data_IF_024222726638
#
_entry.id   IF_024222726638
#
_cell.length_a   1.000
_cell.length_b   1.000
_cell.length_c   1.000
_cell.angle_alpha   90.00
_cell.angle_beta   90.00
_cell.angle_gamma   90.00
#
_symmetry.space_group_name_H-M   'P 1'
#
loop_
_entity.id
_entity.type
_entity.pdbx_description
1 polymer ?
#
# COMPACT_ATOMS: atom_id res chain seq x y z
N UNK A 1 34.33 -6.55 30.62
CA UNK A 1 32.99 -6.46 29.90
C UNK A 1 32.62 -6.80 29.02
N UNK A 2 32.18 -7.51 28.20
CA UNK A 2 31.85 -7.43 26.69
C UNK A 2 30.47 -6.82 26.37
N UNK A 3 30.79 -5.71 25.91
CA UNK A 3 29.18 -4.84 25.47
C UNK A 3 28.94 -5.71 24.26
N UNK A 4 27.66 -6.48 24.59
CA UNK A 4 26.36 -6.61 23.93
C UNK A 4 26.25 -5.53 22.66
N UNK A 5 26.59 -5.86 21.43
CA UNK A 5 26.03 -4.84 20.14
C UNK A 5 24.44 -5.37 20.70
N UNK A 6 23.58 -5.06 21.14
CA UNK A 6 21.86 -5.46 20.52
C UNK A 6 21.53 -4.59 19.32
N UNK A 7 21.88 -5.64 18.56
CA UNK A 7 21.27 -5.33 16.86
C UNK A 7 19.46 -5.38 17.36
N UNK A 8 18.70 -4.04 17.15
CA UNK A 8 17.63 -4.41 17.82
C UNK A 8 17.43 -4.28 16.24
N UNK A 9 16.83 -5.38 15.34
CA UNK A 9 15.92 -5.69 14.55
C UNK A 9 15.05 -4.79 14.24
N UNK A 10 14.63 -3.72 13.78
CA UNK A 10 13.89 -2.87 13.53
C UNK A 10 12.40 -3.77 12.78
N UNK A 11 11.48 -4.23 13.44
CA UNK A 11 10.49 -4.90 13.79
C UNK A 11 9.70 -3.93 12.44
N UNK A 12 9.24 -4.21 11.50
CA UNK A 12 8.41 -4.01 10.83
C UNK A 12 6.81 -4.69 10.29
N UNK A 13 5.61 -3.59 11.00
CA UNK A 13 4.29 -4.08 10.45
C UNK A 13 4.02 -3.59 8.81
N UNK A 14 3.18 -4.56 8.45
CA UNK A 14 2.95 -4.19 7.58
C UNK A 14 0.94 -4.59 6.94
N UNK A 15 1.25 -4.75 8.77
CA UNK A 15 -0.83 -5.14 8.31
C UNK A 15 -1.72 -3.81 8.15
N UNK A 16 -1.36 -3.13 8.18
CA UNK A 16 -2.05 -1.95 7.36
C UNK A 16 -2.30 -1.97 6.01
N UNK A 17 -0.88 -2.27 5.52
CA UNK A 17 -0.87 -2.02 4.33
C UNK A 17 -1.49 -3.56 3.52
N UNK A 18 -1.82 -4.65 4.16
CA UNK A 18 -2.43 -5.74 4.36
C UNK A 18 -4.03 -5.40 3.74
N UNK A 19 -4.08 -4.76 4.92
CA UNK A 19 -5.81 -4.34 4.63
C UNK A 19 -6.29 -3.47 3.80
N UNK A 20 -5.49 -2.67 3.48
CA UNK A 20 -6.00 -1.85 2.21
C UNK A 20 -4.89 -2.02 0.96
N UNK A 21 -4.68 -3.04 0.94
CA UNK A 21 -4.29 -3.67 -0.48
C UNK A 21 -5.64 -4.67 -0.52
N UNK A 22 -6.32 -5.55 0.24
CA UNK A 22 -7.48 -6.01 0.19
C UNK A 22 -8.84 -4.98 -0.38
N UNK A 23 -8.96 -3.47 0.12
CA UNK A 23 -9.21 -2.67 -0.77
C UNK A 23 -9.47 -2.23 -1.85
N UNK A 24 -7.72 -2.17 -2.17
CA UNK A 24 -7.53 -2.07 -3.70
C UNK A 24 -8.20 -2.93 -4.83
N UNK A 25 -7.49 -4.28 -3.80
CA UNK A 25 -7.94 -5.46 -5.05
C UNK A 25 -10.12 -5.32 -5.02
N UNK A 26 -10.39 -5.16 -4.31
CA UNK A 26 -12.22 -4.62 -4.40
C UNK A 26 -12.38 -3.64 -5.54
N UNK A 27 -11.64 -2.74 -5.35
CA UNK A 27 -11.58 -2.08 -6.49
C UNK A 27 -11.47 -2.34 -7.49
N UNK A 28 -10.82 -2.77 -8.12
CA UNK A 28 -10.52 -3.49 -9.32
C UNK A 28 -10.89 -4.28 -9.88
N UNK A 29 -11.87 -5.21 -8.96
CA UNK A 29 -12.80 -5.92 -9.57
C UNK A 29 -14.09 -5.17 -10.06
N UNK A 30 -14.13 -3.99 -9.26
CA UNK A 30 -15.62 -3.16 -10.23
C UNK A 30 -15.01 -2.64 -11.34
N UNK A 31 -13.70 -2.93 -11.58
CA UNK A 31 -13.99 -2.04 -13.45
C UNK A 31 -12.81 -3.38 -14.19
N UNK A 32 -13.16 -4.85 -13.92
CA UNK A 32 -12.58 -6.05 -14.65
C UNK A 32 -13.35 -6.36 -15.98
N UNK A 33 -14.74 -5.60 -16.17
CA UNK A 33 -15.32 -6.27 -17.42
C UNK A 33 -14.78 -5.26 -18.40
N UNK A 34 -14.42 -3.71 -18.27
CA UNK A 34 -13.44 -2.85 -19.19
C UNK A 34 -12.61 -3.03 -19.09
N UNK A 35 -11.56 -3.94 -18.35
CA UNK A 35 -10.33 -4.20 -18.64
C UNK A 35 -10.06 -5.72 -19.34
N UNK A 36 -11.32 -6.32 -19.21
CA UNK A 36 -11.14 -7.78 -20.37
C UNK A 36 -11.54 -7.06 -21.78
N UNK A 37 -12.14 -6.10 -21.99
CA UNK A 37 -12.11 -5.42 -23.28
C UNK A 37 -10.93 -4.65 -24.34
N UNK A 38 -10.26 -4.66 -23.01
CA UNK A 38 -8.83 -4.05 -23.52
C UNK A 38 -7.80 -4.84 -23.95
N UNK A 39 -6.70 -4.83 -25.33
CA UNK A 39 -5.67 -5.41 -25.75
C UNK A 39 -5.02 -5.78 -24.80
N UNK A 40 -4.59 -6.61 -24.07
CA UNK A 40 -3.24 -7.09 -22.99
C UNK A 40 -2.27 -6.17 -22.61
N UNK A 41 -1.81 -5.64 -23.97
CA UNK A 41 -0.90 -4.88 -24.04
C UNK A 41 -0.90 -2.69 -22.78
N UNK A 42 -2.24 -2.71 -23.50
CA UNK A 42 -3.05 -1.71 -22.66
C UNK A 42 -3.07 -2.02 -21.44
N UNK A 43 -3.58 -3.40 -21.50
CA UNK A 43 -4.31 -3.94 -20.06
C UNK A 43 -2.81 -3.85 -18.87
N UNK A 44 -1.73 -4.09 -19.49
CA UNK A 44 -0.24 -4.49 -18.45
C UNK A 44 -0.07 -2.74 -18.47
N UNK A 45 0.35 -1.81 -19.48
CA UNK A 45 0.41 -0.52 -19.33
C UNK A 45 -0.15 0.41 -18.19
N UNK A 46 -1.42 -0.15 -18.37
CA UNK A 46 -2.05 0.85 -17.44
C UNK A 46 -2.24 -0.06 -15.49
N UNK A 47 -1.97 -1.24 -15.49
CA UNK A 47 -1.35 -1.74 -14.25
C UNK A 47 -0.05 -1.72 -14.10
N UNK A 48 0.99 -0.99 -15.00
CA UNK A 48 2.13 -0.45 -14.69
C UNK A 48 1.99 0.58 -14.18
N UNK A 49 1.61 1.68 -14.87
CA UNK A 49 1.12 2.67 -14.08
C UNK A 49 0.38 3.09 -12.60
N UNK A 50 -0.75 2.03 -12.64
CA UNK A 50 -1.19 2.13 -11.54
C UNK A 50 -0.13 1.35 -10.09
N UNK A 51 0.76 0.71 -10.73
CA UNK A 51 1.88 0.43 -9.50
C UNK A 51 2.46 1.54 -9.39
N UNK A 52 3.29 1.84 -10.07
CA UNK A 52 4.31 3.18 -10.11
C UNK A 52 3.20 4.62 -9.38
N UNK A 53 2.06 4.48 -9.75
CA UNK A 53 1.39 5.49 -8.77
C UNK A 53 0.91 5.19 -7.07
N UNK A 54 0.55 3.49 -6.68
CA UNK A 54 0.89 3.06 -5.19
C UNK A 54 2.02 2.88 -4.76
N UNK A 55 3.31 2.70 -5.46
CA UNK A 55 4.69 2.86 -4.71
C UNK A 55 4.13 4.52 -4.58
N UNK A 56 4.19 6.13 -5.08
CA UNK A 56 4.41 7.10 -4.38
C UNK A 56 3.09 7.34 -3.61
N UNK A 57 2.20 6.69 -3.45
CA UNK A 57 1.72 6.67 -1.89
C UNK A 57 1.84 5.92 -0.78
N UNK A 58 3.21 5.06 -0.82
CA UNK A 58 3.43 4.22 0.29
C UNK A 58 4.04 5.23 1.83
N UNK A 59 3.84 5.08 2.66
CA UNK A 59 4.25 5.96 3.84
C UNK A 59 5.30 4.86 4.71
N UNK A 60 6.09 5.50 5.62
CA UNK A 60 6.41 4.53 6.80
C UNK A 60 6.71 6.00 7.97
N UNK A 61 6.57 4.95 9.12
CA UNK A 61 6.41 5.55 10.18
C UNK A 61 6.60 5.28 11.31
N UNK A 62 7.15 5.37 12.60
CA UNK A 62 7.53 4.65 13.69
C UNK A 62 6.32 4.64 14.96
N UNK A 63 6.26 3.81 15.12
CA UNK A 63 4.65 3.54 16.02
C UNK A 63 5.97 3.28 17.46
N UNK A 64 5.92 4.17 18.65
CA UNK A 64 6.33 3.52 19.76
C UNK A 64 4.86 3.56 20.81
N UNK A 65 4.94 2.22 21.66
CA UNK A 65 4.43 1.94 22.46
C UNK A 65 4.80 1.90 23.76
N UNK A 66 4.16 2.31 24.94
CA UNK A 66 4.75 2.70 26.15
C UNK A 66 3.67 1.42 27.24
N UNK A 67 4.44 0.57 27.75
CA UNK A 67 3.88 -0.41 28.16
C UNK A 67 3.60 0.37 29.70
N UNK A 68 2.64 -0.68 30.52
CA UNK A 68 2.42 0.09 31.98
C UNK A 68 3.48 -0.06 32.71
N UNK A 69 4.67 -0.73 32.44
CA UNK A 69 5.88 -1.65 33.25
C UNK A 69 7.03 -0.21 32.97
N UNK A 70 6.25 0.45 31.89
CA UNK A 70 7.66 1.42 31.51
C UNK A 70 8.54 1.53 30.46
N UNK A 71 8.25 -0.32 29.99
CA UNK A 71 8.72 -0.53 28.83
C UNK A 71 8.51 -0.13 27.64
N UNK A 72 9.39 0.06 26.24
CA UNK A 72 9.07 1.02 25.14
C UNK A 72 9.75 -0.26 23.85
N UNK A 73 8.77 -0.43 23.19
CA UNK A 73 8.21 -1.10 21.99
C UNK A 73 8.34 -0.20 20.64
N UNK A 74 9.46 -0.23 19.75
CA UNK A 74 9.37 0.90 18.69
C UNK A 74 9.16 -0.08 17.27
N UNK A 75 8.30 -0.15 16.62
CA UNK A 75 7.85 -0.76 15.39
C UNK A 75 8.12 0.49 13.94
N UNK A 76 7.98 -0.32 13.06
CA UNK A 76 8.55 0.83 11.91
C UNK A 76 6.93 0.41 11.42
N UNK A 77 6.01 1.09 11.05
CA UNK A 77 4.53 0.91 10.36
C UNK A 77 5.04 1.40 8.61
N UNK A 78 4.36 0.58 7.88
CA UNK A 78 4.12 0.68 6.76
C UNK A 78 2.70 0.84 6.44
N UNK A 79 2.06 1.81 5.30
CA UNK A 79 1.16 1.53 4.84
C UNK A 79 0.75 2.82 3.71
N UNK A 80 -0.17 2.52 2.83
CA UNK A 80 -0.45 3.72 1.91
C UNK A 80 -1.03 4.39 2.53
N UNK A 81 -0.87 5.91 2.00
CA UNK A 81 -1.33 7.05 2.48
C UNK A 81 -2.67 7.19 2.52
N UNK A 82 -3.63 7.87 3.33
CA UNK A 82 -5.01 8.09 3.37
C UNK A 82 -5.83 8.16 2.59
N UNK A 83 -6.88 7.52 2.25
CA UNK A 83 -7.64 7.80 0.85
C UNK A 83 -7.30 6.67 -0.10
N UNK A 84 -6.94 5.79 0.23
CA UNK A 84 -6.29 4.62 -0.57
C UNK A 84 -7.87 4.18 -1.68
N UNK A 85 -8.85 4.20 -0.88
CA UNK A 85 -9.87 3.99 -1.88
C UNK A 85 -10.69 5.03 -2.74
N UNK A 86 -10.55 6.29 -2.55
CA UNK A 86 -10.49 7.49 -3.38
C UNK A 86 -9.19 7.34 -4.39
N UNK A 87 -8.29 7.23 -4.08
CA UNK A 87 -7.66 7.20 -4.89
C UNK A 87 -7.21 6.35 -6.41
N UNK A 88 -8.00 4.98 -5.67
CA UNK A 88 -7.41 3.80 -6.36
C UNK A 88 -8.65 4.12 -7.23
N UNK A 89 -10.11 4.41 -7.12
CA UNK A 89 -11.20 4.43 -7.95
C UNK A 89 -11.07 5.88 -8.88
N UNK A 90 -10.53 6.79 -8.33
CA UNK A 90 -10.54 7.83 -9.43
C UNK A 90 -9.12 7.61 -10.28
N UNK A 91 -8.07 6.78 -9.84
CA UNK A 91 -6.72 6.38 -11.09
C UNK A 91 -7.84 5.63 -11.64
N UNK A 92 -8.05 4.60 -11.84
CA UNK A 92 -9.02 3.60 -12.69
C UNK A 92 -10.45 3.77 -13.25
N UNK A 93 -10.90 5.21 -12.70
CA UNK A 93 -11.85 5.79 -13.82
C UNK A 93 -11.40 7.19 -14.65
N UNK A 94 -10.08 7.62 -14.61
CA UNK A 94 -9.82 8.46 -15.06
C UNK A 94 -8.78 7.49 -16.34
N UNK A 95 -8.26 6.68 -16.35
CA UNK A 95 -7.47 6.04 -16.88
C UNK A 95 -8.54 5.11 -18.05
N UNK A 96 -9.70 4.27 -17.29
CA UNK A 96 -10.75 3.86 -18.38
C UNK A 96 -11.09 4.94 -19.46
N UNK A 97 -11.54 6.17 -18.67
CA UNK A 97 -12.43 6.89 -19.41
C UNK A 97 -11.90 7.61 -20.33
N UNK A 98 -10.17 7.69 -20.61
CA UNK A 98 -9.60 8.46 -21.58
C UNK A 98 -9.18 6.93 -22.57
N UNK A 99 -9.82 6.07 -22.61
CA UNK A 99 -9.08 5.20 -23.39
C UNK A 99 -10.90 5.07 -24.16
N UNK A 100 -11.94 4.98 -23.76
CA UNK A 100 -13.41 5.17 -24.16
C UNK A 100 -13.50 6.17 -24.69
#
# INVERSE_FOLDING_TARGET
>A
MSSKIIVMALQVDTSALVAQTRVIAGIIKRFAPSLEELPDEITKNLVNKFLVALKGVVISYNVTTIGTDGSRKTVRVLRYRSGIEDFTTAFWASEINVIH
#
